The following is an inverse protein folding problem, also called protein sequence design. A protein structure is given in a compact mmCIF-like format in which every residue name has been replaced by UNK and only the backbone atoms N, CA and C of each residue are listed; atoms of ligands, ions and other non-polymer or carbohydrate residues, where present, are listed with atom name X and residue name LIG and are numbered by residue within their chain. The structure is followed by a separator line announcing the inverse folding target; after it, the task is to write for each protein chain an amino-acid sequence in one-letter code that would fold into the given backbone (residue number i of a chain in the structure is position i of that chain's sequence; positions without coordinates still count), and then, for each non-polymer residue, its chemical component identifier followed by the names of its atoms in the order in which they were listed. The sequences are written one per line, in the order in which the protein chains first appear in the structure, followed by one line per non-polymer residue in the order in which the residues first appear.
data_IF_773278724388
#
_entry.id   IF_773278724388
#
_cell.length_a   1.000
_cell.length_b   1.000
_cell.length_c   1.000
_cell.angle_alpha   90.00
_cell.angle_beta   90.00
_cell.angle_gamma   90.00
#
_symmetry.space_group_name_H-M   'P 1'
#
loop_
_entity.id
_entity.type
_entity.pdbx_description
1 polymer ?
#
# COMPACT_ATOMS: atom_id res chain seq x y z
N UNK A 1 -0.15 14.04 -8.09
CA UNK A 1 -1.23 15.37 -7.98
C UNK A 1 -1.92 15.41 -7.26
N UNK A 2 -2.33 15.73 -6.27
CA UNK A 2 -3.80 16.47 -5.48
C UNK A 2 -5.16 16.26 -6.19
N UNK A 3 -5.67 15.38 -6.94
CA UNK A 3 -6.86 15.88 -7.40
C UNK A 3 -8.35 16.16 -6.65
N UNK A 4 -7.88 17.73 -6.76
CA UNK A 4 -8.84 18.68 -6.81
C UNK A 4 -10.26 18.78 -7.24
N UNK A 5 -11.33 17.72 -7.37
CA UNK A 5 -12.27 17.05 -8.15
C UNK A 5 -13.28 18.57 -7.75
N UNK A 6 -12.87 19.79 -8.59
CA UNK A 6 -13.19 21.16 -8.80
C UNK A 6 -14.98 20.93 -9.30
N UNK A 7 -15.75 19.78 -9.62
CA UNK A 7 -16.88 20.02 -10.14
C UNK A 7 -18.07 19.20 -9.11
N UNK A 8 -17.31 18.82 -7.67
CA UNK A 8 -18.81 18.85 -6.47
C UNK A 8 -19.04 20.40 -6.12
N UNK A 9 -20.52 20.52 -6.34
CA UNK A 9 -21.21 21.67 -5.55
C UNK A 9 -21.00 21.38 -3.89
N UNK A 10 -20.78 22.47 -3.13
CA UNK A 10 -20.61 22.48 -1.80
C UNK A 10 -21.37 21.47 -0.69
N UNK A 11 -22.40 21.24 -1.65
CA UNK A 11 -23.36 20.25 -0.62
C UNK A 11 -23.82 18.77 -1.35
N UNK A 12 -22.41 18.91 -2.09
CA UNK A 12 -22.57 17.67 -2.96
C UNK A 12 -21.44 16.28 -2.46
N UNK A 13 -21.26 14.81 -2.12
CA UNK A 13 -20.64 14.35 -1.74
C UNK A 13 -20.56 13.71 -2.89
N UNK A 14 -19.22 13.14 -3.47
CA UNK A 14 -19.01 11.92 -4.78
C UNK A 14 -18.79 10.74 -3.88
N UNK A 15 -19.49 9.45 -3.94
CA UNK A 15 -19.59 8.37 -3.42
C UNK A 15 -19.15 7.33 -5.00
N UNK A 16 -17.82 7.20 -4.68
CA UNK A 16 -17.12 6.50 -5.38
C UNK A 16 -17.54 4.61 -5.06
N UNK A 17 -18.23 4.54 -5.95
CA UNK A 17 -19.27 3.11 -5.62
C UNK A 17 -17.96 1.87 -5.76
N UNK A 18 -17.57 1.37 -4.51
CA UNK A 18 -16.61 -0.01 -4.18
C UNK A 18 -16.93 -1.10 -4.10
N UNK A 19 -17.31 -2.27 -4.89
CA UNK A 19 -17.79 -3.27 -4.41
C UNK A 19 -19.29 -3.69 -4.51
N UNK A 20 -19.71 -4.57 -4.79
CA UNK A 20 -20.57 -5.27 -5.48
C UNK A 20 -22.01 -5.51 -4.50
N UNK A 21 -21.60 -5.37 -3.19
CA UNK A 21 -22.67 -5.28 -1.88
C UNK A 21 -23.10 -4.03 -1.53
N UNK A 22 -22.64 -2.47 -2.24
CA UNK A 22 -23.48 -1.44 -1.86
C UNK A 22 -24.30 -1.22 -3.09
N UNK A 23 -24.20 -2.24 -4.07
CA UNK A 23 -25.26 -1.84 -5.26
C UNK A 23 -26.62 -2.12 -4.98
N UNK A 24 -27.18 -3.27 -4.46
CA UNK A 24 -28.45 -3.57 -3.59
C UNK A 24 -29.16 -2.54 -3.04
N UNK A 25 -28.63 -1.80 -2.42
CA UNK A 25 -29.20 -0.34 -1.40
C UNK A 25 -29.14 0.50 -2.48
N UNK A 26 -28.52 1.23 -3.70
CA UNK A 26 -28.12 2.25 -4.14
C UNK A 26 -28.81 2.07 -5.39
N UNK A 27 -29.66 1.46 -6.21
CA UNK A 27 -30.40 1.26 -6.97
C UNK A 27 -31.59 1.85 -7.52
N UNK A 28 -31.66 2.45 -6.22
CA UNK A 28 -32.93 3.02 -6.25
C UNK A 28 -33.11 4.67 -6.22
N UNK A 29 -32.10 5.12 -6.38
CA UNK A 29 -31.74 6.48 -6.94
C UNK A 29 -31.48 6.97 -8.11
N UNK A 30 -31.71 7.66 -9.25
CA UNK A 30 -31.58 7.93 -10.48
C UNK A 30 -30.47 9.13 -10.66
N UNK A 31 -29.24 9.06 -9.74
CA UNK A 31 -28.02 9.62 -9.51
C UNK A 31 -26.73 9.08 -9.89
N UNK A 32 -26.25 8.58 -10.51
CA UNK A 32 -24.97 7.81 -11.14
C UNK A 32 -24.82 8.57 -12.43
N UNK A 33 -23.53 9.68 -11.72
CA UNK A 33 -22.71 10.49 -12.75
C UNK A 33 -21.74 9.63 -13.47
N UNK A 34 -21.68 9.43 -14.62
CA UNK A 34 -20.67 8.89 -15.60
C UNK A 34 -19.37 9.88 -16.13
N UNK A 35 -19.34 10.99 -15.62
CA UNK A 35 -18.12 11.57 -15.72
C UNK A 35 -17.45 12.19 -14.65
N UNK A 36 -17.79 11.75 -13.68
CA UNK A 36 -17.32 12.04 -12.14
C UNK A 36 -16.96 10.72 -11.71
N UNK A 37 -17.63 9.68 -11.87
CA UNK A 37 -17.47 7.83 -11.70
C UNK A 37 -17.73 7.08 -10.42
N UNK A 38 -19.16 7.94 -10.46
CA UNK A 38 -19.71 8.10 -9.53
C UNK A 38 -21.25 8.21 -8.74
N UNK A 39 -21.73 8.19 -7.98
CA UNK A 39 -22.78 9.04 -7.71
C UNK A 39 -22.57 10.40 -6.85
N UNK A 40 -23.89 11.34 -7.32
CA UNK A 40 -23.12 12.39 -6.97
C UNK A 40 -24.50 12.56 -6.04
N UNK A 41 -24.46 12.67 -4.74
CA UNK A 41 -25.86 12.88 -3.78
C UNK A 41 -25.89 14.44 -3.41
N UNK A 42 -26.96 14.70 -3.53
CA UNK A 42 -27.33 16.50 -2.72
C UNK A 42 -27.83 15.96 -1.08
N UNK A 43 -27.20 16.37 -0.37
CA UNK A 43 -27.12 15.78 0.82
C UNK A 43 -27.81 17.11 1.87
N UNK A 44 -28.65 16.70 2.42
CA UNK A 44 -28.62 17.40 4.11
C UNK A 44 -27.63 17.19 4.61
N UNK A 45 -27.08 17.43 6.03
CA UNK A 45 -26.27 17.35 7.08
C UNK A 45 -26.98 15.95 7.59
N UNK A 46 -28.14 15.62 7.80
CA UNK A 46 -28.91 14.33 8.37
C UNK A 46 -28.77 13.58 8.03
N UNK A 47 -28.95 13.48 6.13
CA UNK A 47 -29.10 12.07 5.76
C UNK A 47 -27.90 11.41 5.47
N UNK A 48 -26.84 11.99 5.22
CA UNK A 48 -25.16 11.71 5.58
C UNK A 48 -25.15 10.96 6.94
N UNK A 49 -25.87 11.72 7.77
CA UNK A 49 -25.58 11.46 9.48
C UNK A 49 -26.45 10.02 9.17
N UNK A 50 -27.58 9.60 8.60
CA UNK A 50 -27.95 8.21 8.88
C UNK A 50 -27.57 7.32 8.21
N UNK A 51 -27.17 7.86 6.70
CA UNK A 51 -26.40 6.22 5.76
C UNK A 51 -25.02 5.91 6.28
N UNK A 52 -24.09 6.90 6.66
CA UNK A 52 -23.03 6.84 6.83
C UNK A 52 -22.81 6.17 8.68
N UNK A 53 -23.53 6.53 9.61
CA UNK A 53 -23.76 5.73 10.63
C UNK A 53 -24.25 4.42 10.72
N UNK A 54 -25.22 4.19 10.11
CA UNK A 54 -25.82 3.12 9.95
C UNK A 54 -24.88 1.88 9.38
N UNK A 55 -24.11 2.48 8.47
CA UNK A 55 -22.75 1.55 7.54
C UNK A 55 -21.70 1.39 8.45
N UNK A 56 -21.46 1.89 9.43
CA UNK A 56 -20.47 2.09 10.51
C UNK A 56 -20.87 1.34 11.27
N UNK A 57 -22.05 0.97 12.29
CA UNK A 57 -22.97 -0.02 13.07
C UNK A 57 -22.61 -1.38 12.61
N UNK A 58 -23.51 -1.25 11.24
CA UNK A 58 -23.24 -2.46 10.94
C UNK A 58 -22.36 -3.20 10.33
N UNK A 59 -21.46 -2.35 9.92
CA UNK A 59 -19.83 -3.18 9.67
C UNK A 59 -18.97 -3.50 11.28
N UNK A 60 -19.49 -3.02 12.28
CA UNK A 60 -18.63 -3.21 13.40
C UNK A 60 -19.46 -4.38 14.17
N UNK A 61 -20.79 -4.27 13.59
CA UNK A 61 -21.74 -5.81 13.93
C UNK A 61 -21.08 -7.26 12.96
N UNK A 62 -20.95 -7.03 11.96
CA UNK A 62 -20.69 -7.81 11.29
C UNK A 62 -18.77 -8.19 11.76
N UNK A 63 -18.36 -7.71 11.69
CA UNK A 63 -17.24 -8.01 12.31
C UNK A 63 -17.27 -8.36 13.73
N UNK A 64 -17.69 -7.84 14.12
CA UNK A 64 -18.16 -8.49 16.03
C UNK A 64 -18.57 -9.88 15.92
N UNK A 65 -19.74 -10.38 14.63
CA UNK A 65 -20.05 -11.42 14.16
C UNK A 65 -19.29 -12.42 13.59
N UNK A 66 -17.98 -11.78 12.89
CA UNK A 66 -17.27 -12.85 12.56
C UNK A 66 -16.34 -13.44 13.63
N UNK A 67 -15.95 -12.41 14.56
CA UNK A 67 -15.47 -12.57 15.86
C UNK A 67 -15.71 -14.10 16.66
N UNK A 68 -17.13 -13.68 16.43
CA UNK A 68 -17.63 -14.37 17.69
C UNK A 68 -18.00 -16.08 17.14
N UNK A 69 -18.36 -16.19 15.93
CA UNK A 69 -18.07 -17.43 14.91
C UNK A 69 -16.48 -17.84 14.57
N UNK A 70 -15.62 -17.59 15.14
CA UNK A 70 -14.83 -17.41 14.90
C UNK A 70 -14.29 -17.82 13.08
N UNK A 71 -14.90 -17.12 12.40
CA UNK A 71 -14.92 -17.03 10.94
C UNK A 71 -14.27 -16.02 10.14
N UNK A 72 -13.27 -15.73 11.12
CA UNK A 72 -12.39 -14.96 9.92
C UNK A 72 -11.22 -15.34 9.01
N UNK A 73 -11.31 -16.77 8.89
CA UNK A 73 -10.57 -17.02 7.77
C UNK A 73 -11.47 -18.32 6.78
N UNK A 74 -11.40 -18.17 5.82
CA UNK A 74 -11.65 -19.22 5.13
C UNK A 74 -10.57 -20.07 4.30
N UNK A 75 -10.79 -21.46 3.74
CA UNK A 75 -9.65 -22.31 3.27
C UNK A 75 -10.22 -22.76 2.43
N UNK A 76 -9.71 -22.11 0.95
CA UNK A 76 -9.65 -22.70 -0.65
C UNK A 76 -9.88 -23.69 -0.86
N UNK A 77 -10.05 -23.93 -2.02
CA UNK A 77 -9.90 -25.60 -2.88
C UNK A 77 -8.30 -26.05 -2.86
N UNK A 78 -7.43 -25.72 -2.21
CA UNK A 78 -6.36 -25.83 -1.97
C UNK A 78 -5.57 -26.30 -0.93
N UNK A 79 -6.67 -25.86 0.07
CA UNK A 79 -5.87 -25.78 1.67
C UNK A 79 -5.22 -24.43 1.86
N UNK A 80 -4.81 -23.75 1.33
CA UNK A 80 -5.00 -22.31 1.21
C UNK A 80 -5.53 -21.06 2.70
N UNK A 81 -4.93 -20.60 3.23
CA UNK A 81 -5.87 -20.27 4.59
C UNK A 81 -6.01 -18.40 3.81
N UNK A 82 -6.86 -18.43 3.24
CA UNK A 82 -7.74 -16.27 3.09
C UNK A 82 -8.58 -15.79 3.70
N UNK A 83 -7.83 -14.60 4.38
CA UNK A 83 -9.09 -13.76 4.97
C UNK A 83 -10.13 -13.98 4.38
N UNK A 84 -11.54 -13.97 5.30
CA UNK A 84 -13.16 -14.02 5.06
C UNK A 84 -13.23 -13.06 4.18
N UNK A 85 -14.03 -13.06 3.25
CA UNK A 85 -13.99 -11.70 1.88
C UNK A 85 -14.88 -11.21 2.80
N UNK A 86 -16.02 -11.15 3.47
CA UNK A 86 -16.54 -10.28 4.58
C UNK A 86 -15.73 -9.35 4.99
N UNK A 87 -15.04 -9.95 6.22
CA UNK A 87 -13.83 -9.02 6.83
C UNK A 87 -13.22 -8.12 6.15
N UNK A 88 -12.63 -8.68 4.95
CA UNK A 88 -11.69 -7.85 3.83
C UNK A 88 -12.74 -6.80 3.25
N UNK A 89 -13.98 -7.19 3.03
CA UNK A 89 -14.61 -5.51 2.65
C UNK A 89 -14.75 -5.05 4.02
N UNK A 90 -15.04 -5.20 4.73
CA UNK A 90 -15.32 -4.36 6.47
C UNK A 90 -13.94 -3.68 6.36
N UNK A 91 -13.07 -4.35 6.10
CA UNK A 91 -11.51 -3.90 6.71
C UNK A 91 -10.91 -2.66 5.14
N UNK A 92 -11.53 -2.94 3.91
CA UNK A 92 -11.23 -1.94 3.00
C UNK A 92 -12.23 -0.33 3.18
N UNK A 93 -12.99 -1.13 3.97
CA UNK A 93 -14.79 0.44 3.80
C UNK A 93 -13.53 1.15 5.08
N UNK A 94 -13.47 0.25 6.07
CA UNK A 94 -12.60 1.34 6.90
C UNK A 94 -10.98 2.14 6.36
N UNK A 95 -11.10 1.80 4.85
CA UNK A 95 -10.00 2.70 4.57
C UNK A 95 -10.11 3.39 3.65
N UNK A 96 -11.44 3.32 3.65
CA UNK A 96 -12.38 4.51 2.50
C UNK A 96 -12.46 5.80 3.05
N UNK A 97 -12.19 7.00 1.97
CA UNK A 97 -12.80 8.03 2.26
C UNK A 97 -13.73 8.40 3.26
N UNK A 98 -14.77 7.26 2.43
CA UNK A 98 -16.04 7.41 3.35
C UNK A 98 -15.81 7.65 4.61
N UNK A 99 -15.51 6.55 5.53
CA UNK A 99 -15.06 6.37 6.33
C UNK A 99 -14.74 7.55 7.43
N UNK A 100 -13.39 8.04 6.75
CA UNK A 100 -12.86 9.27 7.07
C UNK A 100 -13.93 10.57 7.43
N UNK A 101 -14.70 10.96 6.47
CA UNK A 101 -16.10 11.65 6.35
C UNK A 101 -16.76 10.93 7.86
N UNK A 102 -17.50 10.27 8.00
CA UNK A 102 -18.18 9.39 9.11
C UNK A 102 -17.51 10.08 10.02
N UNK A 103 -16.33 9.70 10.63
CA UNK A 103 -15.79 9.64 11.78
C UNK A 103 -15.28 11.29 11.87
N UNK A 104 -15.10 11.88 11.17
CA UNK A 104 -14.95 13.26 10.90
C UNK A 104 -16.37 13.82 11.46
N UNK A 105 -17.51 14.05 11.21
CA UNK A 105 -19.07 14.40 11.51
C UNK A 105 -19.26 14.12 12.84
N UNK A 106 -18.50 12.82 13.65
CA UNK A 106 -18.99 12.27 14.91
C UNK A 106 -17.68 13.00 16.00
N UNK A 107 -16.91 13.41 15.30
CA UNK A 107 -15.56 13.27 16.38
C UNK A 107 -15.06 12.24 16.81
N UNK A 108 -15.20 11.31 15.94
CA UNK A 108 -14.08 10.56 16.52
C UNK A 108 -12.87 10.15 15.24
N UNK A 109 -11.79 10.07 16.30
CA UNK A 109 -10.70 10.00 15.41
C UNK A 109 -10.79 8.42 14.64
N UNK A 110 -10.51 8.99 13.51
CA UNK A 110 -10.52 7.46 12.30
C UNK A 110 -8.78 6.94 12.18
N UNK A 111 -8.19 7.39 13.00
CA UNK A 111 -6.82 6.53 13.38
C UNK A 111 -6.87 5.95 14.73
N UNK A 112 -7.50 6.43 15.70
CA UNK A 112 -7.53 5.63 16.55
C UNK A 112 -8.60 4.52 16.68
N UNK A 113 -9.83 4.85 16.11
CA UNK A 113 -10.82 3.34 15.74
C UNK A 113 -10.02 2.63 14.95
N UNK A 114 -9.26 2.63 14.00
CA UNK A 114 -8.83 2.04 13.01
C UNK A 114 -7.95 0.96 14.21
N UNK A 115 -7.33 2.10 14.87
CA UNK A 115 -5.98 1.18 15.59
C UNK A 115 -6.92 0.31 16.27
N UNK A 116 -7.71 0.12 17.43
CA UNK A 116 -8.16 -0.25 18.96
C UNK A 116 -8.73 -1.46 18.10
N UNK A 117 -9.33 -1.79 16.33
CA UNK A 117 -9.88 -1.94 15.63
C UNK A 117 -8.64 -3.19 15.47
N UNK A 118 -7.95 -2.96 14.56
CA UNK A 118 -6.44 -3.88 14.54
C UNK A 118 -5.83 -4.38 15.69
N UNK A 119 -5.75 -3.62 17.18
CA UNK A 119 -5.73 -4.63 17.71
C UNK A 119 -6.50 -5.39 18.30
N UNK A 120 -7.78 -4.97 18.45
CA UNK A 120 -8.85 -6.32 18.55
C UNK A 120 -8.78 -7.90 17.68
N UNK A 121 -8.49 -7.54 16.03
CA UNK A 121 -8.59 -8.59 15.71
C UNK A 121 -7.02 -9.15 15.44
N UNK A 122 -6.51 -8.01 15.89
CA UNK A 122 -4.98 -9.38 16.37
C UNK A 122 -5.33 -10.11 17.18
N UNK A 123 -5.74 -9.96 18.24
CA UNK A 123 -5.95 -10.45 19.19
C UNK A 123 -6.81 -11.75 19.16
N UNK A 124 -7.63 -11.82 17.92
CA UNK A 124 -8.03 -13.13 17.90
C UNK A 124 -7.88 -13.91 16.19
N UNK A 125 -6.50 -13.12 15.87
CA UNK A 125 -6.21 -13.89 14.42
C UNK A 125 -5.27 -14.72 15.00
N UNK A 126 -4.14 -14.01 15.58
CA UNK A 126 -2.27 -14.40 16.16
C UNK A 126 -3.09 -15.20 16.98
N UNK A 127 -2.03 -16.38 16.68
CA UNK A 127 -1.69 -17.52 17.77
C UNK A 127 -1.36 -16.71 19.45
N UNK A 128 -1.77 -17.37 20.19
CA UNK A 128 -1.33 -17.74 22.07
C UNK A 128 -0.37 -17.21 21.91
N UNK A 129 0.93 -17.34 21.31
CA UNK A 129 2.52 -17.34 21.80
C UNK A 129 2.72 -15.77 21.69
N UNK A 130 3.47 -14.96 22.26
CA UNK A 130 3.65 -14.02 22.66
C UNK A 130 4.66 -13.01 21.88
N UNK A 131 4.21 -12.12 21.09
CA UNK A 131 4.83 -11.45 20.24
C UNK A 131 6.16 -11.42 20.50
N UNK A 132 6.47 -11.03 21.90
CA UNK A 132 8.16 -11.26 22.36
C UNK A 132 8.91 -12.08 21.85
N UNK A 133 8.20 -13.61 21.87
CA UNK A 133 8.63 -15.08 21.68
C UNK A 133 8.73 -15.15 19.99
N UNK A 134 7.92 -14.70 19.48
CA UNK A 134 8.26 -14.75 17.84
C UNK A 134 9.15 -13.88 17.23
N UNK A 135 9.14 -12.55 18.01
CA UNK A 135 10.21 -11.09 17.58
C UNK A 135 11.44 -11.96 18.02
N UNK A 136 12.02 -12.74 19.01
CA UNK A 136 13.09 -13.11 19.41
C UNK A 136 13.62 -14.31 18.69
N UNK A 137 12.60 -15.32 17.84
CA UNK A 137 12.86 -16.42 17.06
C UNK A 137 13.38 -15.52 15.92
N UNK A 138 12.58 -14.82 15.22
CA UNK A 138 12.83 -14.17 14.32
C UNK A 138 13.84 -13.46 14.22
N UNK A 139 14.36 -12.83 14.92
CA UNK A 139 16.01 -12.02 15.48
C UNK A 139 17.32 -13.01 15.22
N UNK A 140 16.65 -14.10 15.10
CA UNK A 140 17.76 -15.63 15.09
C UNK A 140 18.31 -15.66 13.97
N UNK A 141 16.49 -16.27 12.71
CA UNK A 141 16.73 -16.45 11.54
C UNK A 141 17.37 -15.56 10.88
N UNK A 142 18.34 -15.59 9.98
CA UNK A 142 19.59 -14.49 9.18
C UNK A 142 18.36 -14.23 7.97
N UNK A 143 17.55 -15.22 7.58
CA UNK A 143 16.83 -15.64 6.45
C UNK A 143 15.70 -14.67 6.33
N UNK A 144 15.32 -13.84 7.61
CA UNK A 144 14.58 -13.29 8.17
C UNK A 144 14.39 -12.04 7.65
N UNK A 145 13.64 -11.00 7.03
CA UNK A 145 13.45 -9.85 6.74
C UNK A 145 12.41 -9.30 7.00
N UNK A 146 12.77 -7.89 8.17
CA UNK A 146 11.89 -7.24 8.86
C UNK A 146 11.64 -6.19 7.96
N UNK A 147 9.71 -6.25 7.15
CA UNK A 147 9.43 -5.05 6.63
C UNK A 147 8.57 -4.11 7.38
N UNK A 148 8.58 -2.94 7.22
CA UNK A 148 8.56 -2.07 7.78
C UNK A 148 7.23 -1.36 7.47
N UNK A 149 5.67 -1.62 7.87
CA UNK A 149 4.49 -1.60 7.65
C UNK A 149 4.22 -0.14 7.93
N UNK A 150 3.16 0.57 6.95
CA UNK A 150 3.08 1.71 6.88
C UNK A 150 1.46 2.05 7.43
N UNK A 151 0.60 3.08 8.38
CA UNK A 151 -0.96 3.11 8.45
C UNK A 151 -1.52 3.21 6.78
N UNK A 152 -1.05 3.12 5.62
CA UNK A 152 -1.48 3.63 4.58
C UNK A 152 -1.41 2.37 3.74
N UNK A 153 -0.80 1.18 4.02
CA UNK A 153 -0.98 -0.33 3.69
C UNK A 153 -1.82 -0.65 4.11
N UNK A 154 -2.56 -1.63 2.88
CA UNK A 154 -3.57 -2.53 3.08
C UNK A 154 -3.80 -3.49 4.16
N UNK A 155 -5.06 -3.25 4.70
CA UNK A 155 -5.27 -4.82 6.07
C UNK A 155 -4.49 -5.97 5.74
N UNK A 156 -4.42 -6.22 4.21
CA UNK A 156 -4.00 -7.69 4.02
C UNK A 156 -2.45 -8.00 4.36
N UNK A 157 -1.88 -7.22 4.53
CA UNK A 157 -0.36 -7.21 5.17
C UNK A 157 -0.53 -7.64 7.00
N UNK A 158 -1.33 -6.68 7.27
CA UNK A 158 -2.31 -6.77 8.85
C UNK A 158 -2.44 -8.35 9.36
N UNK A 159 -3.05 -9.41 8.33
CA UNK A 159 -3.56 -10.40 8.68
C UNK A 159 -2.46 -11.41 8.66
N UNK A 160 -1.96 -11.44 7.97
CA UNK A 160 -0.32 -12.23 7.95
C UNK A 160 -0.08 -12.80 9.24
N UNK A 161 0.18 -14.14 9.22
CA UNK A 161 0.55 -14.81 10.90
C UNK A 161 1.94 -14.13 11.41
N UNK A 162 2.62 -13.53 10.74
CA UNK A 162 4.03 -13.37 10.88
C UNK A 162 4.15 -11.50 11.08
N UNK A 163 3.08 -11.36 11.13
CA UNK A 163 2.95 -9.69 11.59
C UNK A 163 3.05 -9.82 12.83
N UNK A 164 3.91 -8.32 13.61
CA UNK A 164 4.39 -7.90 14.57
C UNK A 164 3.53 -6.49 14.97
N UNK A 165 2.25 -6.43 15.82
CA UNK A 165 1.54 -5.55 16.02
C UNK A 165 2.85 -4.36 16.64
N UNK A 166 3.36 -4.78 17.62
CA UNK A 166 4.12 -4.13 18.60
C UNK A 166 5.15 -3.58 17.79
N UNK A 167 5.69 -3.88 17.18
CA UNK A 167 6.96 -3.24 16.22
C UNK A 167 6.82 -2.35 14.55
N UNK A 168 4.86 -3.29 14.57
CA UNK A 168 4.57 -2.57 12.61
C UNK A 168 5.34 -2.69 12.37
N UNK A 169 5.46 -4.17 11.68
CA UNK A 169 6.31 -4.59 10.70
C UNK A 169 6.00 -6.06 10.31
N UNK A 170 6.34 -6.76 9.13
CA UNK A 170 5.71 -8.10 9.04
C UNK A 170 7.31 -8.69 8.86
N UNK A 171 7.40 -9.73 9.81
CA UNK A 171 8.83 -10.85 9.38
C UNK A 171 8.51 -11.68 8.04
N UNK A 172 8.98 -11.15 7.05
CA UNK A 172 9.29 -12.47 5.90
C UNK A 172 10.37 -13.48 5.98
N UNK A 173 10.70 -14.61 5.94
CA UNK A 173 11.19 -15.73 5.23
C UNK A 173 11.50 -15.02 3.67
N UNK A 174 12.81 -14.62 3.17
CA UNK A 174 12.92 -14.50 1.93
C UNK A 174 13.44 -15.56 1.05
N UNK A 175 13.35 -16.21 0.33
CA UNK A 175 14.28 -17.21 -0.50
C UNK A 175 15.46 -16.69 -1.11
N UNK A 176 16.46 -16.92 -1.52
CA UNK A 176 17.51 -16.31 -2.47
C UNK A 176 16.60 -16.15 -3.78
N UNK A 177 16.08 -16.63 -3.98
CA UNK A 177 15.15 -16.98 -5.66
C UNK A 177 14.23 -15.35 -5.00
N UNK A 178 13.21 -14.99 -4.09
CA UNK A 178 12.67 -13.77 -3.90
C UNK A 178 13.36 -12.64 -3.92
N UNK A 179 14.82 -12.78 -2.92
CA UNK A 179 15.57 -12.05 -3.19
C UNK A 179 15.77 -11.09 -4.39
N UNK A 180 16.49 -12.03 -5.44
CA UNK A 180 17.01 -12.40 -6.88
C UNK A 180 15.82 -11.48 -8.02
N UNK A 181 14.87 -12.22 -7.65
CA UNK A 181 13.67 -11.76 -8.01
C UNK A 181 13.40 -10.20 -7.98
N UNK A 182 13.10 -9.30 -6.83
CA UNK A 182 13.44 -8.55 -6.68
C UNK A 182 14.02 -7.20 -6.85
N UNK A 183 15.42 -7.78 -6.71
CA UNK A 183 16.31 -7.07 -7.07
C UNK A 183 16.98 -6.96 -8.35
N UNK A 184 16.40 -8.27 -9.32
CA UNK A 184 16.56 -8.29 -10.59
C UNK A 184 15.19 -6.88 -11.11
N UNK A 185 14.25 -6.71 -10.34
CA UNK A 185 12.95 -5.33 -10.93
C UNK A 185 13.84 -4.53 -11.09
N UNK A 186 14.18 -4.33 -9.67
CA UNK A 186 15.16 -2.81 -9.13
C UNK A 186 15.90 -2.58 -10.24
N UNK A 187 17.34 -3.57 -10.45
CA UNK A 187 18.22 -2.91 -11.56
C UNK A 187 17.47 -3.01 -12.82
N UNK A 188 16.76 -3.95 -13.53
CA UNK A 188 15.67 -3.08 -14.51
C UNK A 188 15.19 -2.00 -14.76
N UNK A 189 14.65 -1.48 -13.68
CA UNK A 189 14.06 -0.41 -13.72
C UNK A 189 14.89 0.53 -13.27
N UNK A 190 16.17 0.50 -12.93
CA UNK A 190 17.42 1.81 -13.23
C UNK A 190 18.02 1.80 -14.54
N UNK A 191 17.90 1.07 -15.14
CA UNK A 191 18.18 0.89 -16.71
C UNK A 191 17.61 1.45 -17.39
N UNK A 192 16.08 0.90 -17.11
CA UNK A 192 15.24 1.92 -18.30
C UNK A 192 14.33 3.18 -18.03
N UNK A 193 15.07 3.57 -16.50
CA UNK A 193 15.00 4.90 -15.60
C UNK A 193 16.49 5.76 -16.53
N UNK A 194 17.04 4.84 -16.88
CA UNK A 194 18.01 5.71 -17.17
C UNK A 194 18.22 6.20 -18.77
N UNK A 195 17.90 4.38 -19.64
CA UNK A 195 17.58 4.99 -20.68
C UNK A 195 16.73 5.85 -21.47
N UNK A 196 15.24 5.62 -20.43
CA UNK A 196 14.35 7.09 -20.85
C UNK A 196 14.70 8.10 -20.84
N UNK A 197 15.65 8.84 -19.86
CA UNK A 197 16.33 9.63 -19.43
C UNK A 197 17.00 10.53 -20.17
N UNK A 198 17.66 9.35 -20.88
CA UNK A 198 18.69 10.00 -22.24
C UNK A 198 17.92 10.00 -23.36
N UNK A 199 16.84 9.15 -23.82
CA UNK A 199 16.27 9.65 -24.95
C UNK A 199 15.19 10.50 -25.02
N UNK A 200 15.17 10.92 -23.95
CA UNK A 200 14.33 12.00 -23.92
C UNK A 200 15.11 13.35 -23.47
N UNK A 201 16.52 13.62 -23.35
CA UNK A 201 17.57 14.57 -23.14
C UNK A 201 17.36 15.08 -22.18
N UNK A 202 16.69 14.49 -20.83
CA UNK A 202 16.30 14.74 -19.48
C UNK A 202 18.19 14.11 -18.33
N UNK A 203 18.65 13.47 -19.04
CA UNK A 203 19.27 12.76 -18.00
C UNK A 203 20.39 13.90 -17.05
N UNK A 204 20.21 15.33 -18.13
CA UNK A 204 21.15 16.36 -17.34
C UNK A 204 19.96 17.61 -17.37
N UNK A 205 20.37 18.57 -16.26
CA UNK A 205 19.25 19.60 -16.20
C UNK A 205 20.32 20.68 -15.65
N UNK A 206 19.94 21.69 -16.01
CA UNK A 206 20.90 22.86 -15.80
C UNK A 206 19.64 23.33 -14.60
N UNK A 207 20.97 23.96 -13.76
CA UNK A 207 20.12 24.72 -12.27
C UNK A 207 19.77 26.35 -12.45
N UNK A 208 19.61 26.76 -11.91
CA UNK A 208 18.75 28.46 -12.05
C UNK A 208 20.37 29.39 -12.30
N UNK A 209 21.76 28.94 -11.95
CA UNK A 209 22.92 29.36 -12.38
C UNK A 209 23.65 28.90 -13.41
N UNK A 210 23.01 28.23 -13.98
CA UNK A 210 23.22 27.36 -15.53
C UNK A 210 24.18 26.76 -15.38
N UNK A 211 24.45 26.23 -14.11
CA UNK A 211 25.27 25.05 -13.70
C UNK A 211 24.63 23.33 -14.45
N UNK A 212 25.31 22.62 -15.01
CA UNK A 212 24.64 21.37 -15.47
C UNK A 212 24.68 20.15 -14.23
N UNK A 213 23.68 20.09 -13.96
CA UNK A 213 23.58 18.84 -13.10
C UNK A 213 23.14 17.30 -13.81
N UNK A 214 23.27 16.89 -13.08
CA UNK A 214 22.36 15.26 -12.98
C UNK A 214 21.27 15.19 -12.73
N UNK A 215 19.92 14.87 -13.29
CA UNK A 215 18.77 14.64 -13.03
C UNK A 215 18.80 13.77 -11.39
N UNK A 216 18.20 15.05 -10.33
CA UNK A 216 18.16 14.38 -9.03
C UNK A 216 17.48 13.14 -8.85
N UNK A 217 16.69 12.79 -9.54
CA UNK A 217 15.77 11.49 -9.68
C UNK A 217 16.73 10.24 -10.14
N UNK A 218 17.15 10.23 -11.10
CA UNK A 218 18.62 9.39 -11.62
C UNK A 218 19.99 9.58 -10.71
N UNK A 219 20.11 10.49 -9.81
CA UNK A 219 21.17 10.70 -9.08
C UNK A 219 21.18 9.95 -7.62
N UNK A 220 19.88 10.22 -7.19
CA UNK A 220 19.41 8.62 -6.01
C UNK A 220 19.82 7.36 -6.37
N UNK A 221 20.29 7.19 -7.13
CA UNK A 221 20.15 5.66 -7.67
C UNK A 221 21.92 5.24 -7.64
N UNK A 222 23.03 6.30 -7.60
CA UNK A 222 24.23 6.08 -7.76
C UNK A 222 24.53 5.21 -6.80
N UNK A 223 24.29 5.72 -5.28
CA UNK A 223 24.89 4.58 -4.34
C UNK A 223 24.22 3.04 -4.56
N UNK A 224 23.31 2.89 -5.03
CA UNK A 224 22.54 1.37 -5.63
C UNK A 224 23.62 1.27 -7.01
N UNK A 225 23.67 1.92 -8.04
CA UNK A 225 24.89 1.25 -9.11
C UNK A 225 25.84 0.80 -8.80
N UNK A 226 26.38 1.67 -7.36
CA UNK A 226 27.94 1.29 -7.27
C UNK A 226 27.53 0.25 -6.18
N UNK A 227 26.90 -0.50 -5.82
CA UNK A 227 27.02 -0.96 -4.44
C UNK A 227 27.73 -2.85 -5.22
N UNK A 228 28.01 -3.58 -4.63
CA UNK A 228 28.26 -4.99 -5.14
C UNK A 228 27.30 -6.20 -5.64
N UNK A 229 25.50 -5.40 -5.00
CA UNK A 229 24.69 -6.44 -5.14
C UNK A 229 24.39 -5.88 -6.68
N UNK A 230 24.13 -4.46 -7.36
CA UNK A 230 24.45 -4.42 -8.38
C UNK A 230 24.42 -5.34 -9.40
N UNK A 231 26.12 -5.36 -9.03
CA UNK A 231 26.62 -5.85 -9.52
C UNK A 231 26.73 -7.32 -9.96
N UNK A 232 26.29 -7.85 -8.76
CA UNK A 232 26.05 -9.41 -8.91
C UNK A 232 24.73 -9.87 -9.53
N UNK A 233 23.61 -9.07 -9.11
CA UNK A 233 22.33 -9.03 -9.87
C UNK A 233 22.54 -8.94 -11.66
N UNK A 234 23.52 -7.54 -12.03
CA UNK A 234 23.68 -7.69 -12.97
C UNK A 234 24.21 -8.64 -13.52
N UNK A 235 24.96 -9.38 -13.73
CA UNK A 235 26.02 -10.22 -14.02
C UNK A 235 25.15 -11.88 -14.18
N UNK A 236 24.05 -12.03 -13.13
CA UNK A 236 23.01 -12.73 -12.73
C UNK A 236 22.64 -12.85 -14.18
N UNK A 237 22.05 -11.50 -14.72
CA UNK A 237 21.16 -11.57 -15.45
C UNK A 237 21.35 -11.20 -17.30
N UNK A 238 22.92 -11.62 -16.67
CA UNK A 238 24.00 -11.67 -18.40
C UNK A 238 24.04 -10.08 -18.72
N UNK A 239 24.32 -9.37 -17.56
CA UNK A 239 24.66 -7.37 -18.27
C UNK A 239 26.06 -7.55 -18.56
N UNK A 240 26.92 -7.26 -18.85
CA UNK A 240 28.22 -6.39 -18.51
C UNK A 240 28.45 -5.19 -17.59
N UNK A 241 27.88 -5.33 -16.55
CA UNK A 241 28.18 -4.47 -15.48
C UNK A 241 28.78 -3.38 -15.28
N UNK A 242 30.35 -3.72 -15.55
CA UNK A 242 31.08 -2.79 -15.69
C UNK A 242 31.40 -1.76 -16.82
N UNK A 243 30.83 -2.23 -18.26
CA UNK A 243 30.62 -1.86 -19.45
C UNK A 243 29.21 -0.66 -19.07
N UNK A 244 27.83 -0.92 -18.17
CA UNK A 244 26.67 -0.55 -18.10
C UNK A 244 27.36 0.63 -17.18
N UNK A 245 28.54 0.81 -16.03
CA UNK A 245 28.58 1.59 -15.24
C UNK A 245 29.25 2.81 -15.81
N UNK A 246 30.30 2.20 -16.60
CA UNK A 246 31.11 3.04 -17.72
C UNK A 246 30.60 4.21 -18.47
N UNK A 247 29.09 3.65 -19.18
CA UNK A 247 28.10 4.25 -19.52
C UNK A 247 27.68 4.91 -19.64
N UNK A 248 26.82 4.88 -17.94
CA UNK A 248 26.10 5.81 -17.13
C UNK A 248 26.54 7.02 -16.59
N UNK A 249 28.18 6.51 -16.35
CA UNK A 249 29.55 7.53 -15.80
C UNK A 249 29.71 8.93 -17.04
N UNK A 250 29.56 8.16 -18.19
CA UNK A 250 29.95 9.34 -19.35
C UNK A 250 29.03 9.64 -20.10
N UNK A 251 27.76 9.66 -19.80
CA UNK A 251 26.67 10.41 -20.11
C UNK A 251 25.74 10.99 -18.65
N UNK A 252 26.66 10.90 -17.57
CA UNK A 252 26.15 11.41 -16.61
C UNK A 252 27.45 12.92 -16.73
N UNK A 253 28.45 12.28 -17.49
CA UNK A 253 29.43 13.48 -17.39
C UNK A 253 30.29 13.37 -15.65
N UNK A 254 30.36 12.19 -15.58
CA UNK A 254 30.39 11.85 -13.79
C UNK A 254 32.07 11.49 -14.24
N UNK A 255 32.91 11.84 -13.55
CA UNK A 255 34.73 11.19 -13.27
C UNK A 255 33.81 10.27 -11.87
N UNK A 256 33.89 9.19 -11.86
CA UNK A 256 34.46 8.67 -10.46
C UNK A 256 35.76 8.28 -10.28
N UNK A 257 35.65 8.66 -8.42
CA UNK A 257 37.44 8.44 -8.30
C UNK A 257 37.41 7.78 -7.88
#
# INVERSE_FOLDING_TARGET
MPGNCTKLLKNQILHNISFAAETDYLFTLEEYNAELGGLVINWAPEDVYQLYVVAMEESLENVKYLLSTKSLYTTDEFNNINVNPLLEAETRWYMSKSFELTCATHGIDAIEFRSELKKCLYENTHSSESENVKLSQCLQDKEIIFHDCKDDMGWDIFFDQDYLLAENKLAVKWTDRDIMDVYSKAFKSTINLFEKLVVNNKLTLRDTSGWVIVNPTFERQFEWINSEVFEIVGSHLGYNVAAIRTQMATACKMTFN
#
